data_IF_987403619123
#
_entry.id   IF_987403619123
#
_cell.length_a   1.000
_cell.length_b   1.000
_cell.length_c   1.000
_cell.angle_alpha   90.00
_cell.angle_beta   90.00
_cell.angle_gamma   90.00
#
_symmetry.space_group_name_H-M   'P 1'
#
loop_
_entity.id
_entity.type
_entity.pdbx_description
1 polymer ?
#
# COMPACT_ATOMS: atom_id res chain seq x y z
N UNK A 1 -15.35 -6.48 -12.88
CA UNK A 1 -15.12 -7.93 -11.61
C UNK A 1 -13.52 -6.95 -11.16
N UNK A 2 -13.77 -6.97 -9.77
CA UNK A 2 -12.99 -6.13 -8.88
C UNK A 2 -11.94 -7.16 -8.49
N UNK A 3 -10.45 -6.89 -8.46
CA UNK A 3 -9.37 -7.69 -7.26
C UNK A 3 -9.80 -7.62 -6.12
N UNK A 4 -9.95 -8.89 -5.14
CA UNK A 4 -10.06 -8.74 -3.86
C UNK A 4 -8.62 -8.91 -3.46
N UNK A 5 -7.33 -9.24 -4.20
CA UNK A 5 -6.10 -9.42 -3.74
C UNK A 5 -5.26 -8.24 -3.08
N UNK A 6 -5.00 -8.40 -2.00
CA UNK A 6 -4.01 -7.71 -1.23
C UNK A 6 -2.15 -7.55 -1.26
N UNK A 7 -1.78 -7.37 -1.76
CA UNK A 7 0.15 -7.35 -1.50
C UNK A 7 0.49 -6.60 -0.14
N UNK A 8 1.18 -8.01 1.19
CA UNK A 8 1.60 -7.58 1.81
C UNK A 8 2.94 -7.52 2.00
N UNK A 9 3.85 -6.08 1.79
CA UNK A 9 5.19 -5.87 1.59
C UNK A 9 5.73 -5.88 2.94
N UNK A 10 6.09 -6.51 3.69
CA UNK A 10 6.76 -7.02 4.45
C UNK A 10 8.13 -7.82 4.82
N UNK A 11 9.06 -7.12 5.27
CA UNK A 11 10.63 -7.99 5.51
C UNK A 11 10.15 -9.01 6.66
N UNK A 12 9.98 -9.81 7.04
CA UNK A 12 10.20 -10.77 7.51
C UNK A 12 9.78 -10.43 9.15
N UNK A 13 8.48 -10.97 9.32
CA UNK A 13 7.90 -10.59 10.72
C UNK A 13 6.56 -11.74 11.65
N UNK A 14 6.36 -11.41 12.29
CA UNK A 14 5.41 -12.39 12.92
C UNK A 14 4.10 -11.25 12.98
N UNK A 15 4.16 -10.23 12.76
CA UNK A 15 3.28 -9.52 12.44
C UNK A 15 2.26 -9.68 10.83
N UNK A 16 3.79 -9.73 10.26
CA UNK A 16 3.01 -9.61 8.71
C UNK A 16 2.11 -11.22 8.87
N UNK A 17 2.85 -11.97 9.27
CA UNK A 17 1.43 -13.89 9.44
C UNK A 17 0.28 -13.05 10.19
N UNK A 18 0.01 -12.27 11.19
CA UNK A 18 -1.12 -12.06 11.68
C UNK A 18 -2.06 -11.05 10.93
N UNK A 19 -1.51 -10.38 10.68
CA UNK A 19 -2.11 -9.39 9.33
C UNK A 19 -2.77 -10.10 8.44
N UNK A 20 -2.02 -10.92 7.66
CA UNK A 20 -2.59 -11.66 6.35
C UNK A 20 -3.73 -12.95 6.88
N UNK A 21 -3.76 -13.21 8.40
CA UNK A 21 -4.83 -14.03 8.74
C UNK A 21 -6.00 -13.33 8.77
N UNK A 22 -6.08 -11.97 9.59
CA UNK A 22 -6.96 -11.34 10.04
C UNK A 22 -8.06 -10.72 8.54
N UNK A 23 -6.59 -10.71 7.48
CA UNK A 23 -7.41 -9.80 6.39
C UNK A 23 -8.16 -10.65 5.53
N UNK A 24 -7.24 -12.61 5.48
CA UNK A 24 -8.19 -13.48 4.97
C UNK A 24 -9.15 -14.03 5.45
N UNK A 25 -9.34 -14.15 6.60
CA UNK A 25 -10.71 -13.84 7.36
C UNK A 25 -11.72 -12.72 7.03
N UNK A 26 -11.32 -11.58 6.30
CA UNK A 26 -12.06 -10.84 6.26
C UNK A 26 -12.73 -11.46 4.49
N UNK A 27 -12.39 -12.16 3.82
CA UNK A 27 -12.54 -12.61 2.61
C UNK A 27 -11.27 -12.24 1.33
N UNK A 28 -10.38 -11.60 2.02
CA UNK A 28 -9.21 -11.54 1.04
C UNK A 28 -8.36 -11.98 0.29
N UNK A 29 -8.13 -12.42 -0.09
CA UNK A 29 -6.69 -12.35 -0.91
C UNK A 29 -5.71 -12.54 -0.95
N UNK A 30 -4.32 -12.66 0.15
CA UNK A 30 -3.61 -12.20 0.22
C UNK A 30 -1.90 -12.39 -0.25
N UNK A 31 -1.32 -11.94 -0.80
CA UNK A 31 0.36 -12.54 -1.38
C UNK A 31 1.43 -11.84 -1.05
N UNK A 32 2.24 -12.08 0.10
CA UNK A 32 3.28 -11.50 0.62
C UNK A 32 4.29 -11.59 -0.24
N UNK A 33 5.75 -10.37 -0.14
CA UNK A 33 6.56 -10.16 -0.33
C UNK A 33 7.76 -9.43 0.14
N UNK A 34 8.76 -9.99 0.16
CA UNK A 34 9.71 -9.86 1.45
C UNK A 34 10.27 -8.52 0.66
N UNK A 35 10.61 -7.98 -0.22
CA UNK A 35 11.47 -6.56 -0.44
C UNK A 35 10.99 -6.25 -1.95
N UNK A 36 11.38 -5.17 -2.35
CA UNK A 36 10.93 -4.15 -3.93
C UNK A 36 10.49 -4.59 -4.61
N UNK A 37 11.45 -5.57 -5.28
CA UNK A 37 12.06 -6.44 -6.27
C UNK A 37 10.52 -7.17 -6.84
N UNK A 38 10.65 -8.53 -5.40
CA UNK A 38 9.77 -9.36 -5.51
C UNK A 38 8.21 -8.60 -5.83
N UNK A 39 7.81 -7.65 -5.04
CA UNK A 39 6.27 -7.08 -4.90
C UNK A 39 5.95 -6.31 -6.18
N UNK A 40 7.20 -5.95 -6.82
CA UNK A 40 6.93 -5.00 -8.22
C UNK A 40 6.92 -6.05 -9.39
N UNK A 41 7.31 -7.13 -9.17
CA UNK A 41 7.27 -8.80 -10.19
C UNK A 41 5.90 -8.69 -9.94
N UNK A 42 5.26 -9.26 -8.54
CA UNK A 42 4.18 -9.12 -8.34
C UNK A 42 3.25 -8.41 -9.03
N UNK A 43 3.07 -7.30 -8.86
CA UNK A 43 2.46 -6.11 -9.16
C UNK A 43 2.33 -5.97 -10.69
N UNK A 44 3.34 -6.26 -11.17
CA UNK A 44 3.70 -5.95 -12.57
C UNK A 44 2.70 -7.32 -13.69
N UNK A 45 2.94 -8.53 -12.74
CA UNK A 45 2.29 -9.91 -13.44
C UNK A 45 1.01 -10.51 -12.68
N UNK A 46 0.31 -9.23 -11.75
CA UNK A 46 -0.73 -10.05 -11.26
C UNK A 46 -1.69 -8.89 -11.18
N UNK A 47 -3.09 -8.89 -10.62
CA UNK A 47 -4.31 -7.76 -10.72
C UNK A 47 -4.33 -7.70 -9.28
N UNK A 48 -3.32 -6.37 -8.57
CA UNK A 48 -3.45 -6.58 -7.03
C UNK A 48 -4.21 -5.24 -6.71
N UNK A 49 -5.13 -5.40 -6.05
CA UNK A 49 -6.34 -4.09 -5.39
C UNK A 49 -5.89 -3.22 -4.68
N UNK A 50 -4.33 -3.54 -3.56
CA UNK A 50 -4.10 -3.14 -2.84
C UNK A 50 -2.43 -3.46 -2.32
N UNK A 51 -1.75 -2.55 -2.22
CA UNK A 51 -0.82 -2.76 -1.97
C UNK A 51 -0.08 -2.03 -0.37
N UNK A 52 0.04 -2.78 0.35
CA UNK A 52 0.23 -2.33 1.87
C UNK A 52 1.87 -2.45 1.99
N UNK A 53 2.19 -1.54 2.35
CA UNK A 53 3.97 -1.40 2.59
C UNK A 53 4.36 -0.41 3.48
N UNK A 54 5.30 -0.41 4.10
CA UNK A 54 6.17 0.99 5.06
C UNK A 54 6.84 1.77 4.05
N UNK A 55 6.77 2.98 4.32
CA UNK A 55 6.48 4.11 4.28
C UNK A 55 8.12 4.36 3.28
N UNK A 56 9.30 3.42 3.98
CA UNK A 56 10.46 3.19 4.07
C UNK A 56 11.26 2.05 3.87
N UNK A 57 11.28 1.61 2.73
CA UNK A 57 11.87 0.24 2.90
C UNK A 57 13.38 -0.02 2.56
N UNK A 58 14.05 -0.85 3.44
CA UNK A 58 15.36 -0.43 3.74
C UNK A 58 16.38 -1.42 2.08
N UNK A 59 15.46 -1.81 1.97
CA UNK A 59 16.18 -2.96 1.07
C UNK A 59 15.61 -2.64 -0.44
N UNK A 60 16.25 -3.16 -1.87
CA UNK A 60 16.00 -2.87 -2.98
C UNK A 60 16.40 -1.60 -3.50
N UNK A 61 16.44 -1.23 -4.54
CA UNK A 61 16.66 -0.05 -5.40
C UNK A 61 15.84 0.97 -5.17
N UNK A 62 14.37 0.40 -4.83
CA UNK A 62 13.44 1.46 -4.59
C UNK A 62 13.22 2.14 -2.94
N UNK A 63 13.16 3.37 -2.70
CA UNK A 63 13.70 3.28 -1.09
C UNK A 63 12.28 3.56 -0.67
N UNK A 64 11.20 3.60 -1.54
CA UNK A 64 9.58 3.70 -1.47
C UNK A 64 9.04 3.26 -2.30
N UNK A 65 8.55 1.93 -1.85
CA UNK A 65 7.63 1.08 -2.93
C UNK A 65 6.46 2.18 -3.16
N UNK A 66 5.91 2.69 -2.09
CA UNK A 66 4.77 3.39 -2.34
C UNK A 66 4.70 4.52 -2.94
N UNK A 67 6.14 5.17 -3.53
CA UNK A 67 6.33 6.70 -4.44
C UNK A 67 6.25 5.62 -5.69
N UNK A 68 6.69 4.56 -5.90
CA UNK A 68 7.21 3.72 -7.50
C UNK A 68 5.65 3.26 -7.83
N UNK A 69 4.89 2.59 -7.32
CA UNK A 69 3.48 2.11 -7.40
C UNK A 69 2.70 3.64 -7.51
N UNK A 70 2.58 4.63 -6.72
CA UNK A 70 1.66 5.64 -6.61
C UNK A 70 2.04 6.51 -8.20
N UNK A 71 3.30 6.54 -9.02
CA UNK A 71 3.62 7.46 -9.37
C UNK A 71 3.49 6.43 -11.01
N UNK A 72 3.30 5.37 -11.27
CA UNK A 72 3.52 4.38 -12.34
C UNK A 72 1.99 4.25 -12.91
N UNK A 73 1.82 5.15 -14.50
CA UNK A 73 0.64 5.27 -14.88
C UNK A 73 0.23 3.34 -15.25
N UNK A 74 0.69 2.98 -15.25
CA UNK A 74 0.24 1.08 -15.37
C UNK A 74 -0.37 0.67 -14.60
N UNK A 75 0.05 1.07 -12.91
CA UNK A 75 -0.60 0.84 -12.00
C UNK A 75 -1.55 1.75 -11.55
N UNK A 76 -1.90 2.52 -11.93
CA UNK A 76 -3.10 3.22 -11.26
C UNK A 76 -4.37 3.25 -11.00
N UNK A 77 -5.05 1.65 -11.01
CA UNK A 77 -5.92 1.01 -10.47
C UNK A 77 -5.44 0.64 -9.04
N UNK A 78 -4.19 0.21 -9.07
CA UNK A 78 -3.54 -0.34 -8.00
C UNK A 78 -3.36 0.83 -6.25
N UNK A 79 -4.22 0.35 -5.18
CA UNK A 79 -4.28 1.14 -4.46
C UNK A 79 -3.15 1.29 -3.62
N UNK A 80 -2.64 2.29 -2.85
CA UNK A 80 -1.38 1.70 -1.90
C UNK A 80 -1.61 2.11 -0.51
N UNK A 81 -1.38 1.55 0.56
CA UNK A 81 -1.44 1.95 1.71
C UNK A 81 -0.35 1.52 2.30
N UNK A 82 -0.23 2.93 3.14
CA UNK A 82 1.67 3.15 3.84
C UNK A 82 1.03 3.07 5.55
N UNK A 83 1.46 1.55 5.55
CA UNK A 83 1.53 1.22 7.17
C UNK A 83 2.87 1.51 7.59
N UNK A 84 2.97 2.54 8.63
CA UNK A 84 4.32 2.65 8.97
C UNK A 84 4.53 3.29 10.40
N UNK A 85 5.61 2.88 11.18
CA UNK A 85 6.07 3.23 12.20
C UNK A 85 6.21 5.27 12.35
N UNK A 86 6.08 5.29 10.92
CA UNK A 86 6.22 6.84 10.77
C UNK A 86 4.97 7.45 11.27
N UNK A 87 5.12 8.27 12.42
CA UNK A 87 3.51 9.30 11.79
C UNK A 87 4.30 10.83 12.09
N UNK A 88 5.09 11.23 12.01
CA UNK A 88 5.64 12.70 12.28
C UNK A 88 4.51 13.32 10.72
N UNK A 89 4.30 14.34 11.07
CA UNK A 89 3.87 15.24 10.10
C UNK A 89 4.07 15.26 8.63
N UNK A 90 5.40 15.23 8.60
CA UNK A 90 6.10 15.20 7.19
C UNK A 90 5.84 13.70 6.45
N UNK A 91 5.58 13.04 7.34
CA UNK A 91 5.68 11.69 6.96
C UNK A 91 4.55 11.37 6.01
N UNK A 92 3.33 11.93 6.67
CA UNK A 92 1.72 11.91 6.25
C UNK A 92 1.95 12.90 5.42
N UNK A 93 2.64 13.94 4.73
CA UNK A 93 2.40 14.73 3.78
C UNK A 93 2.99 14.18 2.46
N UNK A 94 4.32 14.04 2.78
CA UNK A 94 5.10 13.06 2.04
C UNK A 94 4.21 11.47 1.22
N UNK A 95 3.53 10.96 1.75
CA UNK A 95 3.09 9.96 1.92
C UNK A 95 1.66 10.26 1.03
N UNK A 96 1.08 11.48 1.11
CA UNK A 96 -0.08 11.54 0.30
C UNK A 96 0.62 12.31 -0.73
N UNK A 97 1.45 13.06 -0.83
CA UNK A 97 2.13 13.38 -1.85
C UNK A 97 2.67 12.56 -3.37
N UNK A 98 3.26 11.67 -2.94
CA UNK A 98 3.61 10.54 -3.48
C UNK A 98 3.08 9.74 -3.99
N UNK A 99 1.80 9.49 -3.54
CA UNK A 99 0.41 8.59 -4.22
C UNK A 99 0.00 7.90 -3.18
N UNK A 100 0.08 7.89 -1.86
CA UNK A 100 -0.23 6.67 -1.30
C UNK A 100 -2.07 6.74 -1.17
N UNK A 101 -2.45 6.00 -1.06
CA UNK A 101 -4.11 6.65 -1.01
C UNK A 101 -4.75 5.92 0.50
N UNK A 102 -3.91 5.64 1.08
CA UNK A 102 -4.49 5.70 3.11
C UNK A 102 -2.87 5.57 3.56
N UNK A 103 -3.15 6.11 4.95
CA UNK A 103 -1.94 5.91 5.58
C UNK A 103 -2.64 5.91 7.29
N UNK A 104 -1.82 4.16 7.73
CA UNK A 104 -2.04 4.07 9.13
C UNK A 104 -0.80 3.88 9.86
N UNK A 105 -0.29 4.38 11.47
CA UNK A 105 0.15 4.31 12.06
C UNK A 105 0.15 2.80 12.69
N UNK A 106 1.05 2.09 12.59
CA UNK A 106 1.19 0.60 13.27
C UNK A 106 0.29 0.52 14.55
N UNK A 107 0.92 1.62 15.52
CA UNK A 107 0.83 1.87 16.97
C UNK A 107 -0.82 2.66 17.00
N UNK A 108 -1.32 2.76 16.16
CA UNK A 108 -3.02 2.88 15.99
C UNK A 108 -4.02 1.68 16.07
N UNK A 109 -3.58 0.50 16.21
CA UNK A 109 -3.76 -0.49 16.31
C UNK A 109 -4.14 -1.29 15.27
N UNK A 110 -4.22 -2.87 14.94
CA UNK A 110 -5.10 -3.61 13.82
C UNK A 110 -6.34 -3.18 13.49
N UNK A 111 -7.31 -3.00 14.11
CA UNK A 111 -8.97 -2.39 13.85
C UNK A 111 -8.86 -0.81 13.16
N UNK A 112 -7.94 0.09 13.33
CA UNK A 112 -7.63 1.12 12.94
C UNK A 112 -6.97 0.30 11.43
N UNK A 113 -6.49 -0.18 11.34
CA UNK A 113 -5.52 -0.89 9.70
C UNK A 113 -6.50 -1.45 9.39
N UNK A 114 -8.03 -2.27 9.59
CA UNK A 114 -8.25 -3.01 9.09
C UNK A 114 -9.79 -1.93 8.61
N UNK A 115 -9.92 -0.97 9.24
CA UNK A 115 -11.19 -0.21 8.83
C UNK A 115 -10.56 0.61 7.85
N UNK A 116 -9.17 0.86 7.46
CA UNK A 116 -9.11 1.92 6.31
C UNK A 116 -9.00 1.10 5.26
N UNK A 117 -8.37 -0.74 5.27
CA UNK A 117 -8.33 -1.46 4.36
C UNK A 117 -9.77 -1.66 3.43
N UNK A 118 -10.42 -1.90 4.37
CA UNK A 118 -12.08 -1.70 3.81
C UNK A 118 -12.43 -1.00 3.31
N UNK A 119 -11.73 0.32 4.37
CA UNK A 119 -12.02 1.73 2.99
C UNK A 119 -11.54 1.94 1.32
N UNK A 120 -10.83 1.46 1.54
CA UNK A 120 -9.88 1.65 0.59
C UNK A 120 -10.09 0.56 -0.51
N UNK A 121 -10.51 -0.58 -0.11
CA UNK A 121 -10.94 -1.40 -1.06
C UNK A 121 -12.61 -1.50 -1.71
N UNK A 122 -13.85 -1.11 -0.70
CA UNK A 122 -15.15 -0.48 -1.45
C UNK A 122 -14.96 0.64 -2.05
N UNK A 123 -14.13 1.33 -1.76
CA UNK A 123 -13.60 2.86 -2.49
C UNK A 123 -13.88 2.49 -3.94
N UNK A 124 -14.10 2.81 -4.92
CA UNK A 124 -13.66 2.76 -6.56
C UNK A 124 -12.43 2.99 -6.87
N UNK A 125 -11.78 2.45 -7.65
CA UNK A 125 -10.65 2.97 -7.96
C UNK A 125 -10.68 4.55 -8.79
N UNK A 126 -10.45 4.98 -8.95
CA UNK A 126 -9.75 6.27 -9.56
C UNK A 126 -8.23 6.40 -9.97
N UNK A 127 -8.24 6.64 -11.74
CA UNK A 127 -6.45 6.84 -11.26
C UNK A 127 -5.98 8.10 -11.29
N UNK A 128 -4.76 7.66 -10.78
CA UNK A 128 -3.75 8.57 -10.32
C UNK A 128 -3.56 9.85 -10.80
N UNK A 129 -3.68 9.81 -12.28
CA UNK A 129 -3.27 11.26 -13.43
C UNK A 129 -3.60 12.30 -12.43
N UNK A 130 -4.25 12.61 -12.13
CA UNK A 130 -4.99 14.01 -11.03
C UNK A 130 -4.04 13.89 -9.77
N UNK A 131 -3.66 13.37 -9.10
CA UNK A 131 -2.82 13.15 -8.12
C UNK A 131 -1.21 13.32 -8.80
N UNK A 132 -1.34 13.13 -9.59
CA UNK A 132 0.65 13.46 -10.24
C UNK A 132 0.61 14.73 -10.72
N UNK A 133 -0.92 15.50 -11.60
CA UNK A 133 -0.95 16.71 -11.40
C UNK A 133 -0.95 17.84 -10.56
N UNK A 134 -1.52 17.20 -9.40
CA UNK A 134 -1.63 17.75 -8.20
C UNK A 134 -0.58 18.11 -7.21
N UNK A 135 0.14 16.62 -7.30
CA UNK A 135 1.62 16.93 -6.72
C UNK A 135 2.45 17.90 -7.27
N UNK A 136 2.31 18.50 -8.54
CA UNK A 136 3.52 19.57 -9.19
C UNK A 136 2.85 20.86 -9.15
N UNK A 137 1.48 21.23 -8.63
CA UNK A 137 1.01 22.19 -8.37
C UNK A 137 1.46 22.59 -6.67
N UNK A 138 1.42 21.87 -5.61
CA UNK A 138 1.77 21.99 -4.76
C UNK A 138 3.11 22.31 -4.12
#
# INVERSE_FOLDING_TARGET
MYSTTILLVQPETSSGVYLRTRLETKGYTVVEAPDTTTAMNIVNGSEIALVVTELYLRTGKSRCLARTIGQSPALRRTKVLAYTKHGKREDRAWARRIGADGYVITRSGEDRFLEVVDDLMETPSTPRRGRSSDATTE
#
